data_IF_688024747715
#
_entry.id   IF_688024747715
#
_cell.length_a   1.000
_cell.length_b   1.000
_cell.length_c   1.000
_cell.angle_alpha   90.00
_cell.angle_beta   90.00
_cell.angle_gamma   90.00
#
_symmetry.space_group_name_H-M   'P 1'
#
loop_
_entity.id
_entity.type
_entity.pdbx_description
1 polymer ?
#
# COMPACT_ATOMS: atom_id res chain seq x y z
N UNK A 1 23.36 -24.93 -17.15
CA UNK A 1 22.09 -24.34 -16.56
C UNK A 1 21.77 -23.26 -16.92
N UNK A 2 20.88 -23.02 -17.77
CA UNK A 2 20.54 -21.48 -17.45
C UNK A 2 19.86 -20.83 -17.10
N UNK A 3 20.30 -19.97 -16.15
CA UNK A 3 20.00 -18.60 -15.24
C UNK A 3 18.61 -18.32 -15.73
N UNK A 4 17.84 -18.02 -16.71
CA UNK A 4 17.42 -17.37 -17.41
C UNK A 4 15.65 -17.91 -17.30
N UNK A 5 15.58 -19.70 -17.15
CA UNK A 5 14.53 -20.50 -17.36
C UNK A 5 13.73 -20.28 -15.93
N UNK A 6 13.65 -19.69 -14.86
CA UNK A 6 13.12 -19.36 -13.96
C UNK A 6 12.97 -17.89 -13.30
N UNK A 7 12.47 -17.72 -14.28
CA UNK A 7 11.17 -16.10 -14.23
C UNK A 7 10.27 -16.88 -14.03
N UNK A 8 9.80 -16.16 -12.79
CA UNK A 8 7.67 -16.35 -12.96
C UNK A 8 8.21 -18.02 -12.77
N UNK A 9 7.50 -18.36 -11.33
CA UNK A 9 7.47 -20.22 -11.11
C UNK A 9 5.62 -20.20 -11.39
N UNK A 10 4.59 -20.98 -12.59
CA UNK A 10 3.64 -21.51 -12.30
C UNK A 10 3.03 -21.85 -11.63
N UNK A 11 3.57 -22.68 -10.65
CA UNK A 11 3.14 -23.41 -9.21
C UNK A 11 2.59 -22.02 -8.63
N UNK A 12 4.08 -21.56 -8.45
CA UNK A 12 3.25 -20.36 -7.26
C UNK A 12 2.54 -18.99 -7.37
N UNK A 13 2.19 -18.71 -9.16
CA UNK A 13 1.11 -18.16 -9.48
C UNK A 13 -0.12 -18.82 -9.25
N UNK A 14 0.17 -19.68 -9.49
CA UNK A 14 -1.79 -20.55 -9.08
C UNK A 14 -2.34 -20.62 -7.78
N UNK A 15 -0.91 -20.52 -7.06
CA UNK A 15 -1.17 -20.66 -5.67
C UNK A 15 -1.84 -19.45 -4.79
N UNK A 16 -0.76 -18.24 -5.70
CA UNK A 16 -1.20 -16.92 -5.58
C UNK A 16 -2.61 -16.67 -6.01
N UNK A 17 -2.91 -17.14 -6.95
CA UNK A 17 -4.27 -16.63 -7.75
C UNK A 17 -5.73 -17.55 -6.86
N UNK A 18 -5.16 -18.50 -6.52
CA UNK A 18 -6.33 -19.14 -4.97
C UNK A 18 -6.52 -18.59 -3.87
N UNK A 19 -5.55 -18.40 -3.39
CA UNK A 19 -5.43 -17.11 -2.09
C UNK A 19 -5.93 -16.00 -2.14
N UNK A 20 -6.11 -15.23 -3.45
CA UNK A 20 -6.51 -13.90 -3.63
C UNK A 20 -8.00 -13.88 -4.24
N UNK A 21 -8.25 -15.25 -5.35
CA UNK A 21 -9.59 -15.22 -5.15
C UNK A 21 -10.44 -16.13 -4.05
N UNK A 22 -9.90 -16.73 -3.45
CA UNK A 22 -10.44 -16.90 -1.68
C UNK A 22 -10.37 -15.86 -1.10
N UNK A 23 -10.07 -14.53 -1.22
CA UNK A 23 -10.47 -13.51 -0.37
C UNK A 23 -9.70 -12.94 1.11
N UNK A 24 -8.22 -14.09 0.76
CA UNK A 24 -7.35 -14.26 2.06
C UNK A 24 -6.22 -13.10 1.81
N UNK A 25 -6.55 -12.78 1.28
CA UNK A 25 -5.23 -11.44 0.55
C UNK A 25 -5.81 -9.73 1.02
N UNK A 26 -5.12 -9.07 1.36
CA UNK A 26 -5.19 -7.56 1.37
C UNK A 26 -3.90 -6.98 1.44
N UNK A 27 -4.15 -5.64 0.89
CA UNK A 27 -2.96 -5.17 0.50
C UNK A 27 -2.72 -3.07 0.84
N UNK A 28 -1.87 -3.14 1.83
CA UNK A 28 -1.68 -1.56 2.29
C UNK A 28 -0.73 -1.20 1.37
N UNK A 29 -1.01 0.35 0.88
CA UNK A 29 -0.37 1.29 0.30
C UNK A 29 0.19 2.21 1.60
N UNK A 30 1.64 2.38 1.24
CA UNK A 30 2.21 3.41 2.53
C UNK A 30 2.66 4.96 1.34
N UNK A 31 1.77 5.48 2.18
CA UNK A 31 1.80 6.88 1.12
C UNK A 31 1.58 7.86 1.91
N UNK A 32 2.18 7.75 3.58
CA UNK A 32 2.35 8.95 4.44
C UNK A 32 3.74 9.83 3.83
N UNK A 33 4.58 10.05 3.61
CA UNK A 33 5.22 10.75 2.75
C UNK A 33 4.68 11.97 1.91
N UNK A 34 5.29 13.06 2.01
CA UNK A 34 4.88 13.94 0.63
C UNK A 34 5.54 14.36 -0.76
N UNK A 35 5.60 14.78 -1.87
CA UNK A 35 5.95 14.94 -2.66
C UNK A 35 7.02 16.20 -2.77
N UNK A 36 7.62 16.66 -1.56
CA UNK A 36 8.59 17.86 -1.88
C UNK A 36 9.50 17.76 -2.96
N UNK A 37 10.47 16.32 -2.80
CA UNK A 37 11.35 15.80 -3.56
C UNK A 37 11.11 15.76 -5.11
N UNK A 38 9.84 15.40 -5.69
CA UNK A 38 9.50 15.60 -6.89
C UNK A 38 8.75 17.50 -7.04
N UNK A 39 8.91 17.95 -6.68
CA UNK A 39 8.61 20.01 -6.38
C UNK A 39 6.93 19.70 -6.33
N UNK A 40 6.79 18.76 -5.90
CA UNK A 40 4.93 18.61 -5.94
C UNK A 40 4.69 19.18 -4.82
N UNK A 41 3.47 19.81 -4.17
CA UNK A 41 3.28 20.42 -3.32
C UNK A 41 2.13 19.26 -2.78
N UNK A 42 1.65 18.72 -1.86
CA UNK A 42 0.78 17.85 -1.24
C UNK A 42 1.14 16.46 -1.52
N UNK A 43 0.22 15.36 -0.91
CA UNK A 43 0.56 13.43 -0.88
C UNK A 43 1.15 13.63 -2.26
N UNK A 44 2.27 12.70 -2.01
CA UNK A 44 2.97 11.93 -3.27
C UNK A 44 2.24 11.00 -4.19
N UNK A 45 1.02 10.53 -3.52
CA UNK A 45 -0.15 10.26 -4.39
C UNK A 45 -0.90 10.69 -5.25
N UNK A 46 -0.86 12.29 -5.15
CA UNK A 46 -1.52 13.27 -5.88
C UNK A 46 -0.60 14.03 -7.38
N UNK A 47 0.89 13.14 -7.28
CA UNK A 47 1.63 13.61 -8.72
C UNK A 47 0.61 12.71 -9.62
N UNK A 48 0.76 13.47 -11.02
CA UNK A 48 0.28 13.09 -12.16
C UNK A 48 1.56 12.65 -12.64
N UNK A 49 1.54 11.59 -12.81
CA UNK A 49 2.27 10.63 -13.68
C UNK A 49 2.35 10.38 -14.99
N UNK A 50 0.94 10.09 -15.19
CA UNK A 50 0.56 9.54 -16.96
C UNK A 50 0.67 10.90 -17.57
N UNK A 51 1.53 10.98 -19.35
CA UNK A 51 1.73 12.44 -19.43
C UNK A 51 0.11 12.69 -20.20
N UNK A 52 -0.02 11.51 -21.20
CA UNK A 52 -1.18 12.05 -21.53
C UNK A 52 -2.49 12.08 -21.15
N UNK A 53 -2.92 11.21 -19.88
CA UNK A 53 -4.47 10.64 -19.13
C UNK A 53 -3.91 11.54 -18.10
N UNK A 54 -3.21 11.88 -17.67
CA UNK A 54 -3.02 12.72 -16.33
C UNK A 54 -3.46 12.72 -14.81
N UNK A 55 -3.44 10.71 -15.04
CA UNK A 55 -3.36 10.20 -13.91
C UNK A 55 -2.49 10.28 -12.61
N UNK A 56 -2.81 10.52 -11.66
CA UNK A 56 -1.97 10.14 -10.69
C UNK A 56 -1.85 8.95 -10.10
N UNK A 57 -0.68 8.93 -9.31
CA UNK A 57 -0.06 7.53 -8.60
C UNK A 57 -1.64 6.89 -7.66
N UNK A 58 -2.05 7.63 -6.89
CA UNK A 58 -3.94 7.27 -6.36
C UNK A 58 -4.69 6.80 -7.50
N UNK A 59 -4.73 6.99 -8.52
CA UNK A 59 -5.94 6.97 -9.39
C UNK A 59 -5.30 5.43 -10.14
N UNK A 60 -3.61 5.37 -10.22
CA UNK A 60 -3.34 4.28 -10.85
C UNK A 60 -3.50 2.83 -9.98
N UNK A 61 -2.82 2.86 -8.90
CA UNK A 61 -3.19 2.14 -7.75
C UNK A 61 -4.75 1.65 -7.48
N UNK A 62 -5.42 2.79 -7.89
CA UNK A 62 -6.62 2.30 -7.16
C UNK A 62 -7.28 1.25 -8.94
N UNK A 63 -7.31 1.93 -9.77
CA UNK A 63 -7.37 0.86 -11.11
C UNK A 63 -7.28 -0.30 -10.93
N UNK A 64 -5.73 -0.36 -10.71
CA UNK A 64 -5.28 -1.58 -10.66
C UNK A 64 -5.28 -2.68 -9.37
N UNK A 65 -6.50 -1.92 -8.23
CA UNK A 65 -7.13 -2.83 -7.03
C UNK A 65 -8.29 -3.17 -7.84
N UNK A 66 -8.99 -2.01 -8.05
CA UNK A 66 -10.36 -2.50 -9.19
C UNK A 66 -10.17 -3.44 -10.53
N UNK A 67 -9.05 -3.70 -11.20
CA UNK A 67 -9.22 -4.21 -12.32
C UNK A 67 -8.97 -5.89 -11.39
N UNK A 68 -8.20 -6.00 -10.44
CA UNK A 68 -7.45 -7.23 -9.60
C UNK A 68 -9.25 -7.77 -8.99
N UNK A 69 -9.69 -6.91 -8.44
CA UNK A 69 -11.26 -7.32 -7.63
C UNK A 69 -11.86 -7.61 -9.02
N UNK A 70 -12.42 -6.92 -9.87
CA UNK A 70 -12.74 -7.65 -10.91
C UNK A 70 -12.60 -9.11 -11.48
N UNK A 71 -11.34 -9.30 -11.89
CA UNK A 71 -10.57 -10.17 -12.36
C UNK A 71 -10.68 -11.36 -11.38
N UNK A 72 -10.74 -11.15 -9.98
CA UNK A 72 -10.64 -12.45 -9.12
C UNK A 72 -12.19 -12.33 -8.59
N UNK A 73 -13.57 -11.82 -9.46
CA UNK A 73 -14.99 -11.86 -8.63
C UNK A 73 -14.55 -11.50 -7.48
N UNK A 74 -14.39 -11.07 -6.35
CA UNK A 74 -14.08 -10.91 -5.22
C UNK A 74 -14.11 -9.30 -4.64
N UNK A 75 -14.38 -8.61 -3.73
CA UNK A 75 -13.88 -7.17 -3.13
C UNK A 75 -12.68 -7.63 -2.53
N UNK A 76 -11.40 -7.17 -3.00
CA UNK A 76 -10.15 -7.33 -2.87
C UNK A 76 -9.94 -5.66 -1.66
N UNK A 77 -9.39 -6.00 -0.77
CA UNK A 77 -9.41 -4.73 0.44
C UNK A 77 -8.15 -3.92 0.54
N UNK A 78 -8.14 -3.03 0.10
CA UNK A 78 -7.22 -2.02 0.42
C UNK A 78 -7.18 -1.22 1.46
N UNK A 79 -6.17 -0.75 2.23
CA UNK A 79 -6.18 0.44 2.50
C UNK A 79 -4.53 1.31 2.49
N UNK A 80 -4.61 3.03 2.43
CA UNK A 80 -3.57 3.46 2.45
C UNK A 80 -3.36 3.95 3.98
N UNK A 81 -2.20 4.31 4.23
CA UNK A 81 -1.59 4.59 5.48
C UNK A 81 -0.89 5.87 4.91
N UNK A 82 -1.60 6.87 5.42
CA UNK A 82 -1.26 8.46 5.19
C UNK A 82 -0.50 8.87 6.63
N UNK A 83 0.19 9.98 6.74
CA UNK A 83 0.33 10.86 7.93
C UNK A 83 -0.51 12.45 8.19
N UNK A 84 -0.58 11.95 9.03
CA UNK A 84 -1.81 13.50 9.87
C UNK A 84 -1.54 14.68 8.59
N UNK A 85 -0.43 14.94 8.55
CA UNK A 85 -0.59 16.21 7.31
C UNK A 85 -0.74 15.74 6.38
N UNK A 86 -1.17 14.76 5.84
CA UNK A 86 -1.59 14.66 4.34
C UNK A 86 -2.62 13.76 4.42
N UNK A 87 -3.58 13.23 5.37
CA UNK A 87 -4.59 12.53 5.11
C UNK A 87 -5.97 13.16 4.24
N UNK A 88 -6.08 14.39 4.55
CA UNK A 88 -7.14 15.53 4.18
C UNK A 88 -7.16 15.48 2.80
N UNK A 89 -5.66 15.78 2.04
CA UNK A 89 -5.69 16.01 0.98
C UNK A 89 -5.88 14.18 0.05
N UNK A 90 -4.99 13.73 0.98
CA UNK A 90 -5.57 12.18 0.70
C UNK A 90 -6.58 11.57 0.17
N UNK A 91 -7.59 12.01 1.34
CA UNK A 91 -9.22 11.27 1.52
C UNK A 91 -9.66 12.17 0.30
N UNK A 92 -9.10 13.62 -0.36
CA UNK A 92 -9.82 13.77 -1.14
C UNK A 92 -9.49 13.74 -2.58
N UNK A 93 -8.67 12.89 -2.86
CA UNK A 93 -7.90 12.23 -3.67
C UNK A 93 -8.09 10.92 -4.38
N UNK A 94 -8.67 10.06 -3.20
CA UNK A 94 -9.18 8.56 -3.70
C UNK A 94 -10.85 9.14 -3.38
N UNK A 95 -11.63 7.49 -3.85
CA UNK A 95 -12.91 7.01 -3.84
C UNK A 95 -12.97 6.93 -2.02
N UNK A 96 -14.17 7.28 -1.85
CA UNK A 96 -14.64 6.86 -0.28
C UNK A 96 -14.76 5.88 0.04
N UNK A 97 -14.53 4.31 -0.49
CA UNK A 97 -14.92 3.60 -0.42
C UNK A 97 -13.24 2.87 0.01
N UNK A 98 -12.16 3.68 -0.23
CA UNK A 98 -10.68 2.93 0.51
C UNK A 98 -10.81 3.81 1.96
N UNK A 99 -10.42 2.78 2.79
CA UNK A 99 -10.09 2.56 4.32
C UNK A 99 -8.66 3.25 4.12
N UNK A 100 -8.70 4.61 5.25
CA UNK A 100 -7.54 5.66 5.04
C UNK A 100 -7.21 4.88 6.87
N UNK A 101 -5.77 5.12 7.12
CA UNK A 101 -5.02 5.40 8.40
C UNK A 101 -3.89 5.99 8.88
N UNK A 102 -3.85 6.54 9.62
CA UNK A 102 -2.22 7.52 9.83
C UNK A 102 -1.49 6.90 10.58
N UNK A 103 0.00 6.78 10.22
CA UNK A 103 0.79 6.77 11.16
C UNK A 103 0.79 7.88 11.85
N UNK A 104 1.83 7.42 12.71
CA UNK A 104 2.45 9.00 14.01
C UNK A 104 2.97 10.06 13.70
N UNK A 105 3.50 10.36 14.31
CA UNK A 105 4.65 11.88 14.09
C UNK A 105 5.65 11.78 15.35
N UNK A 106 6.57 12.20 14.93
CA UNK A 106 7.29 12.31 16.13
C UNK A 106 8.45 13.89 16.13
N UNK A 107 8.47 14.06 17.06
CA UNK A 107 9.31 15.48 17.47
C UNK A 107 10.66 14.99 16.66
N UNK A 108 11.40 16.21 15.62
CA UNK A 108 12.58 16.14 15.40
C UNK A 108 13.59 16.52 16.38
N UNK A 109 14.73 16.02 16.35
CA UNK A 109 15.43 16.41 17.91
C UNK A 109 16.84 17.46 17.42
N UNK A 110 17.31 18.34 18.36
CA UNK A 110 17.79 19.56 17.87
C UNK A 110 19.39 18.52 18.11
N UNK A 111 20.34 19.30 17.83
CA UNK A 111 21.57 18.86 18.04
C UNK A 111 22.33 18.38 19.58
N UNK A 112 21.39 18.94 20.78
CA UNK A 112 21.28 18.50 22.09
C UNK A 112 20.58 17.34 22.77
N UNK A 113 20.03 16.37 21.61
CA UNK A 113 18.90 15.80 21.69
C UNK A 113 17.51 16.24 21.93
N UNK A 114 17.00 17.40 21.86
CA UNK A 114 16.25 17.67 22.55
C UNK A 114 15.09 17.79 21.97
N UNK A 115 13.88 17.95 21.79
CA UNK A 115 12.12 17.89 20.98
C UNK A 115 12.21 19.23 20.88
N UNK A 116 12.14 19.66 19.37
CA UNK A 116 11.68 20.93 18.86
C UNK A 116 10.49 20.80 18.24
N UNK A 117 9.66 21.83 18.00
CA UNK A 117 8.37 22.30 17.96
C UNK A 117 7.43 21.39 16.67
N UNK A 118 9.00 21.10 15.60
CA UNK A 118 8.44 20.62 14.44
C UNK A 118 8.38 19.02 14.87
N UNK A 119 7.51 18.73 14.02
CA UNK A 119 7.38 17.28 14.15
C UNK A 119 7.31 16.50 12.66
N UNK A 120 7.81 15.28 12.09
CA UNK A 120 7.65 14.51 10.98
C UNK A 120 7.07 12.79 11.29
N UNK A 121 6.93 12.30 9.82
CA UNK A 121 6.19 11.25 10.24
C UNK A 121 7.21 9.83 10.31
N UNK A 122 6.66 9.06 11.46
CA UNK A 122 7.53 8.37 12.19
C UNK A 122 8.16 7.18 11.58
N UNK A 123 8.15 7.72 10.13
CA UNK A 123 8.88 6.36 9.12
C UNK A 123 7.91 5.55 8.75
N UNK A 124 7.94 4.53 7.63
CA UNK A 124 7.11 3.87 7.42
C UNK A 124 6.46 1.85 8.54
N UNK A 125 8.05 2.05 9.01
CA UNK A 125 8.66 1.07 10.08
C UNK A 125 6.96 0.49 11.00
N UNK A 126 6.11 1.20 11.58
CA UNK A 126 5.47 1.54 12.49
C UNK A 126 3.97 0.77 12.16
N UNK A 127 3.75 0.94 10.21
CA UNK A 127 2.82 0.37 9.50
C UNK A 127 1.82 -0.75 10.52
N UNK A 128 2.07 -1.68 10.55
CA UNK A 128 1.46 -2.79 11.03
C UNK A 128 0.83 -2.45 12.69
N UNK A 129 1.12 -1.30 13.77
CA UNK A 129 1.15 -0.93 14.89
C UNK A 129 -0.33 0.13 14.48
N UNK A 130 0.08 0.90 13.72
CA UNK A 130 -0.75 1.99 13.42
C UNK A 130 -2.01 1.23 12.85
N UNK A 131 -2.07 0.33 11.49
CA UNK A 131 -2.83 -0.45 11.03
C UNK A 131 -3.89 -1.25 12.32
N UNK A 132 -3.31 -1.76 13.43
CA UNK A 132 -3.78 -2.39 14.70
C UNK A 132 -4.30 -1.39 15.47
N UNK A 133 -4.03 -0.22 15.55
CA UNK A 133 -4.69 0.84 16.13
C UNK A 133 -5.69 1.34 16.01
N UNK A 134 -5.83 1.75 14.54
CA UNK A 134 -7.03 1.95 13.29
C UNK A 134 -8.39 1.46 13.28
N UNK A 135 -8.56 0.09 14.06
CA UNK A 135 -9.28 -1.01 14.22
C UNK A 135 -9.52 -1.49 12.77
N UNK A 136 -8.67 -1.57 11.64
CA UNK A 136 -8.60 -1.80 10.57
C UNK A 136 -8.25 -3.72 10.40
N UNK A 137 -6.73 -3.75 11.28
CA UNK A 137 -7.26 -5.21 11.54
C UNK A 137 -7.95 -6.34 12.06
N UNK A 138 -9.17 -5.91 12.92
CA UNK A 138 -10.14 -6.58 13.56
C UNK A 138 -10.89 -6.83 11.91
N UNK A 139 -11.16 -5.49 11.28
CA UNK A 139 -12.32 -5.56 10.09
C UNK A 139 -11.64 -6.31 8.93
N UNK A 140 -10.39 -6.57 8.96
CA UNK A 140 -10.11 -7.60 7.81
C UNK A 140 -9.72 -8.87 8.20
N UNK A 141 -9.32 -9.11 9.64
CA UNK A 141 -9.81 -10.69 10.42
C UNK A 141 -11.10 -11.25 10.05
N UNK A 142 -11.63 -10.35 10.33
CA UNK A 142 -13.03 -11.01 10.39
C UNK A 142 -13.70 -11.03 8.80
N UNK A 143 -12.80 -10.30 7.60
CA UNK A 143 -13.31 -10.54 6.66
C UNK A 143 -12.25 -11.78 6.18
N UNK A 144 -11.83 -12.07 6.71
CA UNK A 144 -11.12 -13.39 6.54
C UNK A 144 -9.69 -13.51 5.76
N UNK A 145 -9.10 -12.35 5.94
CA UNK A 145 -7.63 -12.11 5.33
C UNK A 145 -7.03 -13.09 6.33
N UNK A 146 -5.76 -13.41 5.47
CA UNK A 146 -4.59 -14.01 5.92
C UNK A 146 -3.23 -13.49 5.99
N UNK A 147 -3.00 -12.82 4.60
CA UNK A 147 -1.67 -12.33 4.45
C UNK A 147 -1.91 -10.65 3.98
N UNK A 148 -1.18 -9.94 4.34
CA UNK A 148 -0.93 -8.65 3.56
C UNK A 148 -0.10 -8.37 2.90
N UNK A 149 -0.38 -7.56 1.75
CA UNK A 149 0.74 -7.37 0.59
C UNK A 149 0.94 -5.77 1.47
N UNK A 150 1.96 -5.10 1.30
CA UNK A 150 2.37 -3.83 1.52
C UNK A 150 3.06 -2.95 -0.12
N UNK A 151 2.92 -2.14 -0.16
CA UNK A 151 3.26 -1.08 -1.66
C UNK A 151 3.66 -0.11 -0.79
N UNK A 152 4.88 0.61 -1.40
CA UNK A 152 5.10 2.30 -1.34
C UNK A 152 4.56 2.50 -2.78
N UNK A 153 3.34 3.66 -1.94
CA UNK A 153 3.02 4.85 -3.20
C UNK A 153 3.96 5.31 -4.70
N UNK A 154 5.66 5.12 -4.04
CA UNK A 154 6.53 5.95 -5.47
C UNK A 154 7.16 4.61 -6.45
N UNK A 155 6.32 3.86 -6.23
CA UNK A 155 6.51 2.78 -7.44
C UNK A 155 5.66 2.52 -8.11
N UNK A 156 5.44 3.20 -9.22
CA UNK A 156 4.66 3.38 -10.09
C UNK A 156 4.34 2.06 -11.03
N UNK A 157 5.18 0.97 -10.91
CA UNK A 157 5.16 0.13 -11.18
C UNK A 157 4.37 -1.28 -10.17
N UNK A 158 4.09 -0.57 -9.22
CA UNK A 158 3.38 -1.67 -8.01
C UNK A 158 2.39 -2.38 -8.49
N UNK A 159 2.30 -4.14 -8.15
CA UNK A 159 1.27 -4.18 -8.84
C UNK A 159 0.85 -5.02 -7.20
N UNK A 160 -0.75 -4.56 -6.86
CA UNK A 160 -1.45 -4.41 -5.74
C UNK A 160 -1.73 -6.41 -6.45
N UNK A 161 -1.84 -6.98 -5.36
CA UNK A 161 -2.30 -8.51 -5.58
C UNK A 161 -1.23 -9.19 -6.46
N UNK A 162 -0.04 -9.08 -6.88
CA UNK A 162 0.76 -10.26 -7.24
C UNK A 162 0.81 -11.24 -7.13
N UNK A 163 0.01 -12.23 -7.63
CA UNK A 163 -0.03 -13.75 -7.15
C UNK A 163 1.46 -14.51 -6.99
N UNK A 164 2.26 -13.83 -7.96
CA UNK A 164 3.42 -14.38 -7.98
C UNK A 164 4.44 -14.30 -6.66
N UNK A 165 4.37 -13.70 -6.17
CA UNK A 165 4.53 -12.72 -4.85
C UNK A 165 4.13 -13.39 -3.93
N UNK A 166 2.63 -13.10 -3.44
CA UNK A 166 2.33 -13.86 -3.05
C UNK A 166 2.25 -15.53 -2.95
N UNK A 167 2.35 -16.31 -3.93
CA UNK A 167 2.28 -17.47 -3.97
C UNK A 167 3.83 -17.97 -3.42
N UNK A 168 4.99 -16.99 -3.56
CA UNK A 168 6.10 -17.60 -3.36
C UNK A 168 6.29 -17.75 -1.68
N UNK A 169 5.84 -16.19 -1.17
CA UNK A 169 5.91 -16.44 0.08
C UNK A 169 4.98 -17.50 0.72
N UNK A 170 3.68 -18.14 0.63
CA UNK A 170 2.88 -19.03 0.88
C UNK A 170 3.68 -20.11 1.20
N UNK A 171 4.10 -20.46 -0.08
CA UNK A 171 5.06 -21.90 -0.25
C UNK A 171 6.34 -22.05 0.51
N UNK A 172 7.13 -20.67 1.37
CA UNK A 172 8.09 -20.67 1.85
C UNK A 172 7.79 -20.21 2.91
N UNK A 173 6.34 -20.73 3.86
CA UNK A 173 5.64 -20.60 5.05
C UNK A 173 5.86 -18.85 5.76
N UNK A 174 6.75 -18.17 4.56
CA UNK A 174 6.73 -16.54 5.21
C UNK A 174 5.99 -15.52 5.46
#
# INVERSE_FOLDING_TARGET
>A
MNIYSKAGNFDDIALGRALIAAGKVGCIVLAGGDGSRLGWKGPKGTFPLSLVKQKTLFQMIQERVDAASHHFAYDLKCAVMTSPFNQEETRKAFPESVDLFAQNIVPLLDMDKKPMDESHPNGNGEVFKCFYASGLFEKWKAAGIEFVQTILIDNPLAEPFDPNQIGIHYKKGA
#
